data_IF_555997256371
#
_entry.id   IF_555997256371
#
_cell.length_a   1.000
_cell.length_b   1.000
_cell.length_c   1.000
_cell.angle_alpha   90.00
_cell.angle_beta   90.00
_cell.angle_gamma   90.00
#
_symmetry.space_group_name_H-M   'P 1'
#
loop_
_entity.id
_entity.type
_entity.pdbx_description
1 polymer ?
#
# COMPACT_ATOMS: atom_id res chain seq x y z
N UNK A 1 4.30 32.68 -12.68
CA UNK A 1 3.56 31.19 -12.40
C UNK A 1 3.83 30.89 -11.31
N UNK A 2 3.64 30.61 -10.61
CA UNK A 2 4.41 30.61 -9.18
C UNK A 2 3.95 29.45 -8.38
N UNK A 3 4.63 27.82 -9.29
CA UNK A 3 4.28 26.62 -8.90
C UNK A 3 3.90 26.33 -7.22
N UNK A 4 2.98 26.13 -7.62
CA UNK A 4 2.49 25.36 -5.85
C UNK A 4 3.71 24.67 -5.08
N UNK A 5 4.33 24.94 -4.53
CA UNK A 5 5.68 23.82 -3.70
C UNK A 5 4.60 22.92 -2.56
N UNK A 6 4.91 21.68 -3.34
CA UNK A 6 3.43 20.61 -2.13
C UNK A 6 4.65 20.33 -1.18
N UNK A 7 4.49 20.21 0.03
CA UNK A 7 5.65 20.16 1.03
C UNK A 7 5.41 18.35 1.02
N UNK A 8 6.56 17.64 1.04
CA UNK A 8 6.99 16.23 1.86
C UNK A 8 6.94 15.92 2.98
N UNK A 9 6.49 16.51 4.05
CA UNK A 9 6.70 16.88 5.44
C UNK A 9 5.34 15.48 5.51
N UNK A 10 6.10 14.19 5.95
CA UNK A 10 4.55 13.66 6.52
C UNK A 10 4.13 13.37 7.59
N UNK A 11 2.62 13.88 7.36
CA UNK A 11 1.40 13.92 8.76
C UNK A 11 0.56 13.16 8.97
N UNK A 12 -0.36 12.88 10.06
CA UNK A 12 -0.99 11.11 9.96
C UNK A 12 -2.60 11.84 9.10
N UNK A 13 -2.39 11.03 8.61
CA UNK A 13 -3.73 11.35 7.81
C UNK A 13 -4.84 10.77 8.61
N UNK A 14 -5.82 11.75 8.43
CA UNK A 14 -7.13 12.14 9.13
C UNK A 14 -8.67 10.91 7.77
N UNK A 15 -9.40 11.38 8.61
CA UNK A 15 -10.68 11.04 7.72
C UNK A 15 -11.02 12.36 6.46
N UNK A 16 -10.91 13.22 6.91
CA UNK A 16 -11.57 14.34 6.04
C UNK A 16 -10.20 14.41 4.71
N UNK A 17 -8.74 13.79 4.85
CA UNK A 17 -7.84 13.71 4.02
C UNK A 17 -8.00 12.49 2.75
N UNK A 18 -9.41 11.61 3.04
CA UNK A 18 -9.78 10.37 2.11
C UNK A 18 -9.85 10.49 0.46
N UNK A 19 -10.96 11.76 0.49
CA UNK A 19 -10.70 11.66 -1.27
C UNK A 19 -9.43 12.34 -1.51
N UNK A 20 -8.54 12.97 -0.71
CA UNK A 20 -7.07 13.48 -1.68
C UNK A 20 -6.17 12.16 -1.50
N UNK A 21 -5.88 11.24 0.08
CA UNK A 21 -5.70 9.87 -0.32
C UNK A 21 -5.73 8.79 -1.42
N UNK A 22 -7.11 8.33 -1.71
CA UNK A 22 -7.84 8.00 -2.32
C UNK A 22 -7.69 8.48 -3.71
N UNK A 23 -7.15 9.40 -4.29
CA UNK A 23 -7.07 10.38 -5.77
C UNK A 23 -5.13 10.21 -5.71
N UNK A 24 -4.23 10.45 -5.20
CA UNK A 24 -3.51 10.48 -5.01
C UNK A 24 -2.44 8.79 -5.17
N UNK A 25 -2.94 7.89 -4.22
CA UNK A 25 -2.98 6.54 -4.61
C UNK A 25 -3.85 6.24 -5.78
N UNK A 26 -4.67 5.92 -6.25
CA UNK A 26 -5.22 5.87 -7.48
C UNK A 26 -4.53 5.93 -8.82
N UNK A 27 -3.94 7.45 -8.70
CA UNK A 27 -2.76 7.96 -10.04
C UNK A 27 -1.07 7.07 -9.42
N UNK A 28 -1.09 6.46 -8.87
CA UNK A 28 0.36 6.45 -8.34
C UNK A 28 0.14 4.43 -8.77
N UNK A 29 -1.12 4.11 -8.70
CA UNK A 29 -1.18 2.68 -8.93
C UNK A 29 -1.91 2.45 -9.92
N UNK A 30 -2.25 3.24 -11.00
CA UNK A 30 -3.10 3.31 -12.07
C UNK A 30 -2.51 1.98 -13.37
N UNK A 31 -1.32 2.10 -13.34
CA UNK A 31 -0.40 1.31 -14.05
C UNK A 31 0.45 0.11 -13.32
N UNK A 32 0.00 -0.04 -12.07
CA UNK A 32 0.37 -1.24 -11.44
C UNK A 32 0.12 -2.27 -11.84
N UNK A 33 1.31 -3.72 -11.83
CA UNK A 33 0.69 -4.81 -12.23
C UNK A 33 -0.24 -5.82 -11.93
N UNK A 34 -0.27 -5.34 -10.65
CA UNK A 34 -1.58 -6.12 -10.04
C UNK A 34 -3.09 -5.24 -9.78
N UNK A 35 -2.70 -3.82 -9.67
CA UNK A 35 -3.93 -3.11 -10.25
C UNK A 35 -4.27 -3.51 -11.61
N UNK A 36 -3.70 -3.33 -12.54
CA UNK A 36 -4.23 -3.70 -13.98
C UNK A 36 -4.60 -5.13 -13.91
N UNK A 37 -4.69 -6.10 -13.16
CA UNK A 37 -4.97 -7.58 -13.38
C UNK A 37 -6.28 -7.71 -12.46
N UNK A 38 -6.21 -6.77 -11.14
CA UNK A 38 -8.16 -6.89 -10.72
C UNK A 38 -8.89 -5.92 -11.35
N UNK A 39 -8.35 -4.97 -12.01
CA UNK A 39 -9.18 -4.01 -12.71
C UNK A 39 -8.70 -3.55 -14.28
N UNK A 40 -9.02 -4.61 -15.11
CA UNK A 40 -8.32 -4.83 -16.24
C UNK A 40 -8.64 -3.46 -17.85
N UNK A 41 -10.06 -3.07 -17.32
CA UNK A 41 -10.84 -1.83 -17.81
C UNK A 41 -9.54 -0.64 -17.72
N UNK A 42 -9.15 -0.27 -18.86
CA UNK A 42 -8.39 1.08 -18.58
C UNK A 42 -9.31 2.59 -18.18
N UNK A 43 -10.43 2.59 -18.83
CA UNK A 43 -11.71 3.48 -18.68
C UNK A 43 -11.97 3.91 -17.39
N UNK A 44 -12.59 2.37 -16.50
CA UNK A 44 -13.24 2.30 -15.52
C UNK A 44 -12.20 2.17 -14.17
N UNK A 45 -10.73 1.95 -14.42
CA UNK A 45 -10.24 1.49 -13.49
C UNK A 45 -9.48 2.73 -12.50
N UNK A 46 -9.26 4.28 -13.31
CA UNK A 46 -9.26 4.96 -12.27
C UNK A 46 -10.00 5.61 -10.84
N UNK A 47 -11.69 5.11 -11.40
CA UNK A 47 -12.59 5.51 -10.80
C UNK A 47 -12.56 4.34 -9.72
N UNK A 48 -12.38 3.45 -10.13
CA UNK A 48 -12.28 2.20 -9.14
C UNK A 48 -11.28 1.81 -8.11
N UNK A 49 -9.76 2.94 -8.42
CA UNK A 49 -8.90 2.55 -7.48
C UNK A 49 -9.57 3.54 -6.89
N UNK A 50 -10.43 4.72 -6.71
CA UNK A 50 -10.19 6.04 -5.64
C UNK A 50 -11.19 5.22 -4.97
N UNK A 51 -12.32 4.47 -5.06
CA UNK A 51 -13.02 3.63 -4.27
C UNK A 51 -12.53 2.91 -3.54
N UNK A 52 -11.62 1.92 -4.26
CA UNK A 52 -10.40 0.86 -3.49
C UNK A 52 -9.95 1.46 -2.12
N UNK A 53 -8.87 2.30 -2.66
CA UNK A 53 -8.28 2.99 -2.00
C UNK A 53 -8.75 4.04 -0.58
N UNK A 54 -9.86 4.76 -0.88
CA UNK A 54 -10.85 5.11 -0.24
C UNK A 54 -11.29 3.95 0.78
N UNK A 55 -12.04 3.19 0.69
CA UNK A 55 -12.97 1.85 1.53
C UNK A 55 -11.19 1.16 2.13
N UNK A 56 -9.91 0.74 1.46
CA UNK A 56 -8.87 0.37 2.50
C UNK A 56 -8.71 1.23 3.10
N UNK A 57 -8.59 2.74 3.41
CA UNK A 57 -8.01 4.17 4.12
C UNK A 57 -9.20 4.30 5.00
N UNK A 58 -10.63 4.21 5.15
CA UNK A 58 -11.61 5.02 5.80
C UNK A 58 -12.33 3.81 7.10
N UNK A 59 -12.56 2.16 6.24
CA UNK A 59 -12.70 0.85 6.63
C UNK A 59 -11.95 0.65 7.10
N UNK A 60 -10.30 -0.03 6.70
CA UNK A 60 -8.80 -0.92 7.60
C UNK A 60 -8.10 0.02 7.80
N UNK A 61 -7.13 0.33 7.20
CA UNK A 61 -6.13 0.80 7.55
C UNK A 61 -6.08 2.12 8.23
N UNK A 62 -6.99 2.94 8.00
CA UNK A 62 -7.50 4.36 8.87
C UNK A 62 -8.13 4.32 10.30
N UNK A 63 -8.10 2.91 10.52
CA UNK A 63 -9.19 2.66 11.71
C UNK A 63 -7.51 2.22 12.40
N UNK A 64 -6.77 1.43 12.05
CA UNK A 64 -6.61 0.15 12.92
C UNK A 64 -4.39 0.24 12.94
N UNK A 65 -4.60 1.13 11.55
CA UNK A 65 -3.15 1.23 10.94
C UNK A 65 -2.46 2.58 11.48
N UNK A 66 -1.57 2.75 11.21
CA UNK A 66 -0.60 4.20 10.93
C UNK A 66 -0.68 4.58 9.88
N UNK A 67 -1.69 5.75 9.48
CA UNK A 67 -2.05 6.02 7.79
C UNK A 67 -0.68 7.05 7.97
N UNK A 68 -0.26 7.71 6.98
CA UNK A 68 0.43 9.27 6.96
C UNK A 68 0.37 9.90 5.58
N UNK A 69 -0.08 10.87 5.50
CA UNK A 69 0.37 11.42 3.99
C UNK A 69 1.11 12.00 3.88
N UNK A 70 1.46 13.08 3.03
CA UNK A 70 1.95 14.21 1.89
C UNK A 70 1.18 14.84 1.67
N UNK A 71 1.74 15.98 0.70
CA UNK A 71 0.42 16.98 -0.34
C UNK A 71 0.50 15.99 -1.46
N UNK A 72 1.44 14.69 -1.61
CA UNK A 72 1.17 14.14 -3.10
C UNK A 72 1.46 12.47 -3.30
N UNK A 73 1.59 12.12 -2.13
CA UNK A 73 1.70 10.68 -1.73
C UNK A 73 0.86 10.33 -0.16
N UNK A 74 0.44 9.25 0.15
CA UNK A 74 -0.07 8.04 1.12
C UNK A 74 0.79 6.98 1.54
N UNK A 75 1.06 6.85 3.01
CA UNK A 75 1.48 5.11 3.05
C UNK A 75 0.71 4.38 4.49
N UNK A 76 0.09 3.46 3.94
CA UNK A 76 -0.64 2.62 5.08
C UNK A 76 0.48 1.69 5.59
N UNK A 77 0.81 1.91 6.80
CA UNK A 77 1.31 0.61 8.21
C UNK A 77 0.43 0.24 8.73
N UNK A 78 0.82 -0.68 9.24
CA UNK A 78 0.15 -1.89 10.04
C UNK A 78 1.25 -2.07 11.17
N UNK A 79 1.54 -1.55 12.48
CA UNK A 79 2.06 -2.05 13.56
C UNK A 79 2.07 -3.63 14.03
N UNK A 80 2.39 -4.30 14.45
CA UNK A 80 2.09 -5.80 14.96
C UNK A 80 0.73 -5.90 15.90
N UNK A 81 0.37 -4.75 16.32
CA UNK A 81 -1.09 -4.69 17.74
C UNK A 81 -1.86 -4.12 16.62
N UNK A 82 -1.75 -3.88 15.66
CA UNK A 82 -3.03 -3.29 14.36
C UNK A 82 -3.18 -4.71 13.37
N UNK A 83 -2.26 -6.02 13.89
CA UNK A 83 -2.45 -6.47 12.21
C UNK A 83 -3.68 -7.64 12.32
N UNK A 84 -4.51 -7.90 13.81
CA UNK A 84 -5.22 -8.34 13.68
C UNK A 84 -6.76 -7.53 13.62
N UNK A 85 -6.29 -6.45 13.71
CA UNK A 85 -7.28 -5.42 13.53
C UNK A 85 -7.75 -4.54 12.63
N UNK A 86 -6.61 -4.85 11.29
CA UNK A 86 -6.71 -4.64 10.14
C UNK A 86 -7.45 -5.67 9.04
N UNK A 87 -7.55 -6.76 9.80
CA UNK A 87 -8.76 -7.87 8.63
C UNK A 87 -9.65 -6.95 8.33
N UNK A 88 -10.67 -7.16 7.13
CA UNK A 88 -11.38 -6.10 6.97
C UNK A 88 -13.03 -7.22 7.54
N UNK A 89 -13.60 -6.29 8.39
CA UNK A 89 -14.63 -6.82 8.43
C UNK A 89 -16.01 -7.10 7.01
N UNK A 90 -16.84 -7.51 7.75
CA UNK A 90 -18.32 -8.47 6.73
C UNK A 90 -18.40 -7.36 5.67
N UNK A 91 -18.68 -6.08 5.97
CA UNK A 91 -19.13 -4.62 5.28
C UNK A 91 -18.01 -4.18 4.20
N UNK A 92 -17.04 -4.15 5.23
CA UNK A 92 -15.81 -3.61 4.10
C UNK A 92 -15.32 -5.00 2.88
N UNK A 93 -15.47 -6.52 3.37
CA UNK A 93 -15.30 -7.00 2.26
C UNK A 93 -17.01 -7.02 1.18
N UNK A 94 -17.81 -6.74 1.57
CA UNK A 94 -19.10 -6.78 0.39
C UNK A 94 -19.02 -5.80 -0.49
N UNK A 95 -18.07 -4.39 0.24
CA UNK A 95 -17.71 -3.09 -0.18
C UNK A 95 -16.44 -3.54 -1.44
N UNK A 96 -15.52 -4.36 -1.14
CA UNK A 96 -14.70 -4.42 -1.69
C UNK A 96 -15.21 -5.48 -2.82
N UNK A 97 -15.76 -6.31 -2.36
CA UNK A 97 -16.10 -7.22 -3.87
C UNK A 97 -17.25 -6.57 -5.24
N UNK A 98 -17.83 -5.26 -3.86
CA UNK A 98 -18.49 -4.49 -5.38
C UNK A 98 -17.87 -4.00 -6.11
N UNK A 99 -16.77 -3.18 -5.52
CA UNK A 99 -15.56 -2.46 -6.72
C UNK A 99 -14.76 -3.74 -7.17
N UNK A 100 -14.73 -4.72 -6.81
CA UNK A 100 -13.49 -6.11 -7.76
C UNK A 100 -14.93 -6.24 -8.63
N UNK A 101 -15.90 -6.69 -8.54
CA UNK A 101 -16.99 -7.33 -9.49
C UNK A 101 -16.69 -8.41 -9.89
N UNK A 102 -16.28 -9.15 -10.82
CA UNK A 102 -15.85 -10.65 -10.97
C UNK A 102 -14.62 -11.13 -10.95
N UNK A 103 -13.59 -9.82 -10.45
CA UNK A 103 -12.25 -10.21 -9.81
C UNK A 103 -12.33 -10.37 -8.75
N UNK A 104 -13.49 -10.31 -7.80
CA UNK A 104 -13.49 -10.54 -6.28
C UNK A 104 -12.96 -11.85 -5.93
N UNK A 105 -13.38 -12.69 -6.11
CA UNK A 105 -12.92 -14.11 -6.03
C UNK A 105 -11.72 -14.26 -6.15
N UNK A 106 -10.93 -13.95 -7.16
CA UNK A 106 -9.58 -13.84 -7.57
C UNK A 106 -9.01 -13.61 -6.72
N UNK A 107 -9.37 -12.04 -6.53
CA UNK A 107 -9.03 -11.16 -5.60
C UNK A 107 -8.50 -11.78 -4.03
N UNK A 108 -9.57 -12.87 -3.54
CA UNK A 108 -9.22 -12.86 -2.86
C UNK A 108 -8.34 -13.77 -2.20
N UNK A 109 -8.32 -15.09 -3.21
CA UNK A 109 -7.29 -16.20 -3.49
C UNK A 109 -6.11 -15.65 -3.36
N UNK A 110 -5.75 -14.47 -4.15
CA UNK A 110 -4.58 -14.11 -4.17
C UNK A 110 -3.90 -13.24 -2.73
N UNK A 111 -4.36 -12.17 -2.00
CA UNK A 111 -4.28 -12.11 -1.07
C UNK A 111 -3.91 -13.00 0.11
N UNK A 112 -5.25 -14.15 0.39
CA UNK A 112 -4.60 -15.60 0.83
C UNK A 112 -3.21 -15.87 0.99
N UNK A 113 -3.03 -16.02 -0.74
CA UNK A 113 -1.78 -16.77 -1.36
C UNK A 113 -0.40 -15.68 -0.24
N UNK A 114 -0.37 -14.60 -0.82
CA UNK A 114 0.68 -13.54 -0.50
C UNK A 114 0.75 -13.29 1.25
N UNK A 115 -0.44 -13.93 1.73
CA UNK A 115 -0.55 -13.59 3.36
C UNK A 115 0.10 -15.17 3.85
N UNK A 116 0.30 -16.23 3.01
CA UNK A 116 1.01 -17.40 3.56
C UNK A 116 2.38 -17.55 3.84
N UNK A 117 3.08 -16.34 3.20
CA UNK A 117 4.06 -16.16 3.13
C UNK A 117 4.77 -14.91 3.98
N UNK A 118 3.56 -14.10 4.49
CA UNK A 118 4.11 -13.44 5.97
C UNK A 118 4.71 -13.83 6.90
N UNK A 119 5.53 -12.51 7.50
CA UNK A 119 6.10 -13.17 8.91
C UNK A 119 5.56 -13.91 10.09
N UNK A 120 5.79 -14.59 10.68
CA UNK A 120 5.21 -15.29 11.97
C UNK A 120 5.08 -14.85 12.99
N UNK A 121 6.86 -14.25 13.16
CA UNK A 121 6.50 -13.28 14.05
C UNK A 121 6.60 -11.98 13.89
N UNK A 122 6.55 -11.25 15.12
CA UNK A 122 5.74 -9.16 15.18
C UNK A 122 6.48 -8.96 14.31
N UNK A 123 6.04 -8.02 13.70
CA UNK A 123 6.78 -7.12 12.37
C UNK A 123 5.72 -6.30 12.05
N UNK A 124 6.49 -5.03 11.55
CA UNK A 124 5.71 -3.80 10.61
C UNK A 124 5.40 -4.45 9.49
N UNK A 125 4.30 -4.12 8.74
CA UNK A 125 3.79 -4.19 7.35
C UNK A 125 3.58 -3.07 6.94
N UNK A 126 3.90 -2.79 5.63
CA UNK A 126 3.90 -1.49 4.84
C UNK A 126 2.78 -2.55 3.76
N UNK A 127 1.54 -1.97 3.86
CA UNK A 127 0.52 -2.26 3.22
C UNK A 127 0.25 -1.98 1.96
N UNK A 128 0.51 -0.44 1.84
CA UNK A 128 0.26 0.86 0.80
C UNK A 128 1.17 1.71 0.80
N UNK A 129 2.18 2.14 -0.39
CA UNK A 129 2.76 3.30 -0.25
C UNK A 129 2.69 3.73 -2.10
N UNK A 130 2.54 4.90 -2.04
CA UNK A 130 2.10 5.55 -3.36
C UNK A 130 2.42 7.00 -3.32
N UNK A 131 3.01 7.77 -4.22
CA UNK A 131 3.20 9.01 -4.55
C UNK A 131 2.38 8.95 -6.19
N UNK A 132 1.60 10.39 -6.53
CA UNK A 132 1.21 10.72 -7.37
C UNK A 132 2.68 11.10 -8.52
N UNK A 133 2.60 10.30 -9.77
CA UNK A 133 3.46 9.94 -10.74
C UNK A 133 3.93 11.97 -11.40
N UNK A 134 2.49 13.11 -10.97
CA UNK A 134 2.88 14.26 -11.31
C UNK A 134 3.63 14.93 -10.41
N UNK A 135 4.18 14.00 -9.30
CA UNK A 135 5.32 14.59 -8.00
C UNK A 135 6.55 13.99 -7.91
N UNK A 136 6.70 12.95 -8.84
CA UNK A 136 7.90 12.26 -8.95
C UNK A 136 8.94 12.52 -8.46
N UNK A 137 10.04 12.04 -8.27
CA UNK A 137 12.13 12.66 -7.88
C UNK A 137 11.39 13.75 -6.88
N UNK A 138 10.56 14.30 -6.14
CA UNK A 138 10.31 14.78 -5.16
C UNK A 138 10.52 14.61 -3.67
N UNK A 139 10.48 13.62 -3.46
CA UNK A 139 10.98 12.53 -2.53
C UNK A 139 9.67 12.36 -1.64
N UNK A 140 8.60 12.45 -1.88
CA UNK A 140 7.15 12.14 -1.15
C UNK A 140 7.24 11.03 -0.55
N UNK A 141 7.48 9.69 -1.41
CA UNK A 141 7.19 8.68 -0.86
C UNK A 141 8.54 8.25 0.03
N UNK A 142 9.69 8.39 -0.16
CA UNK A 142 11.23 8.13 0.42
C UNK A 142 10.54 8.88 1.87
N UNK A 143 10.04 10.18 1.88
CA UNK A 143 9.68 10.66 3.11
C UNK A 143 8.79 9.75 4.07
N UNK A 144 7.86 8.95 3.41
CA UNK A 144 6.36 8.54 4.50
C UNK A 144 7.41 7.30 4.43
N UNK A 145 8.05 6.79 3.85
CA UNK A 145 8.95 5.21 4.09
C UNK A 145 10.01 5.62 5.51
N UNK A 146 10.94 6.72 5.29
CA UNK A 146 11.53 6.93 6.50
C UNK A 146 10.87 7.72 7.66
N UNK A 147 9.51 7.98 7.55
CA UNK A 147 8.80 8.18 9.41
C UNK A 147 8.37 6.86 9.56
N UNK A 148 7.74 5.68 8.43
CA UNK A 148 7.29 4.47 8.86
C UNK A 148 8.31 3.70 9.36
N UNK A 149 9.51 3.63 8.70
CA UNK A 149 10.72 2.96 9.07
C UNK A 149 11.39 3.47 10.30
N UNK A 150 11.45 4.70 10.70
CA UNK A 150 11.62 5.08 12.15
C UNK A 150 11.12 4.86 13.26
N UNK A 151 9.92 4.24 13.16
CA UNK A 151 9.34 3.77 14.36
C UNK A 151 9.55 2.37 14.76
N UNK A 152 9.50 1.73 13.34
CA UNK A 152 9.30 0.97 13.42
C UNK A 152 11.00 0.21 14.36
N UNK A 153 12.03 0.75 13.98
CA UNK A 153 13.12 1.09 14.61
C UNK A 153 13.58 1.14 15.65
N UNK A 154 12.25 2.27 16.25
CA UNK A 154 12.40 2.72 17.34
C UNK A 154 11.84 1.90 18.51
N UNK A 155 10.77 1.09 17.80
CA UNK A 155 10.38 -0.87 18.16
C UNK A 155 11.08 -1.94 18.16
N UNK A 156 11.89 -1.74 17.40
CA UNK A 156 13.30 -2.77 17.51
C UNK A 156 12.80 -3.90 16.60
N UNK A 157 11.62 -3.52 15.89
CA UNK A 157 11.05 -5.00 14.91
C UNK A 157 11.22 -4.94 13.58
N UNK A 158 11.36 -6.16 12.90
CA UNK A 158 11.60 -5.80 11.17
C UNK A 158 10.10 -5.31 10.59
N UNK A 159 10.42 -4.71 9.44
CA UNK A 159 9.52 -4.79 8.32
C UNK A 159 9.02 -5.67 7.29
N UNK A 160 8.35 -5.94 6.88
CA UNK A 160 7.41 -6.50 5.57
C UNK A 160 6.56 -5.71 4.78
N UNK A 161 6.87 -6.39 3.49
CA UNK A 161 6.68 -5.62 2.69
C UNK A 161 5.96 -6.75 1.06
N UNK A 162 5.15 -6.32 0.63
CA UNK A 162 5.01 -6.95 -0.57
C UNK A 162 4.91 -6.02 -2.06
N UNK A 163 6.37 -5.96 -2.68
CA UNK A 163 6.13 -4.99 -3.90
C UNK A 163 5.80 -5.97 -5.49
N UNK A 164 4.67 -5.21 -6.27
CA UNK A 164 4.08 -5.62 -6.94
C UNK A 164 5.07 -4.98 -8.66
N UNK A 165 5.92 -3.97 -8.10
CA UNK A 165 6.76 -3.69 -9.44
C UNK A 165 8.14 -3.81 -9.55
N UNK A 166 9.21 -4.48 -10.06
CA UNK A 166 10.24 -5.30 -10.07
C UNK A 166 11.17 -3.46 -9.87
N UNK A 167 10.33 -2.40 -10.59
CA UNK A 167 11.24 -0.84 -11.13
C UNK A 167 11.09 -0.13 -9.30
N UNK A 168 10.51 -1.07 -8.38
CA UNK A 168 10.53 -0.28 -7.14
C UNK A 168 11.34 -1.40 -6.36
N UNK A 169 12.00 -2.13 -6.97
CA UNK A 169 13.08 -3.03 -5.89
C UNK A 169 14.41 -2.40 -5.46
N UNK A 170 14.45 -1.35 -5.93
CA UNK A 170 16.02 -0.44 -5.80
C UNK A 170 15.94 0.72 -5.15
N UNK A 171 14.43 1.17 -4.90
CA UNK A 171 13.71 1.91 -4.14
C UNK A 171 14.06 1.06 -2.37
N UNK A 172 13.37 0.46 -2.49
CA UNK A 172 13.23 -0.27 -1.07
C UNK A 172 14.63 -1.19 -0.65
N UNK A 173 15.43 -1.80 -1.53
CA UNK A 173 16.61 -1.81 -1.45
C UNK A 173 17.57 -0.82 -0.49
N UNK A 174 17.63 0.33 -1.37
CA UNK A 174 18.14 1.59 -0.44
C UNK A 174 17.63 2.01 1.03
N UNK A 175 16.68 1.45 1.51
CA UNK A 175 15.95 1.32 2.32
C UNK A 175 16.30 0.12 3.58
N UNK A 176 16.98 -0.45 3.33
CA UNK A 176 17.56 -2.01 3.71
C UNK A 176 16.70 -3.12 3.68
N UNK A 177 15.71 -3.32 2.82
CA UNK A 177 15.18 -4.21 2.05
C UNK A 177 15.93 -5.39 1.58
N UNK A 178 15.37 -6.54 1.66
CA UNK A 178 16.11 -7.98 0.89
C UNK A 178 14.90 -8.57 0.46
N UNK A 179 14.96 -8.84 -0.85
CA UNK A 179 14.07 -9.57 -1.10
C UNK A 179 14.17 -11.30 -0.67
N UNK A 180 13.05 -11.85 -0.23
CA UNK A 180 13.38 -13.12 0.19
C UNK A 180 12.35 -14.09 -0.45
N UNK A 181 11.60 -13.88 -1.56
CA UNK A 181 11.05 -14.60 -2.18
C UNK A 181 10.11 -13.93 -3.28
N UNK A 182 10.45 -14.38 -4.35
CA UNK A 182 9.35 -14.59 -5.13
C UNK A 182 8.21 -14.93 -5.64
N UNK A 183 6.64 -13.89 -5.34
CA UNK A 183 5.55 -15.41 -5.19
C UNK A 183 4.57 -14.91 -6.91
N UNK A 184 4.36 -16.01 -7.34
CA UNK A 184 3.19 -15.82 -8.20
C UNK A 184 1.95 -15.92 -7.90
N UNK A 185 1.11 -14.94 -8.13
CA UNK A 185 -0.25 -14.88 -7.55
C UNK A 185 -0.85 -15.99 -8.65
N UNK A 186 -2.22 -16.57 -7.54
CA UNK A 186 -3.07 -17.35 -8.58
C UNK A 186 -3.68 -16.83 -10.08
N UNK A 187 -4.09 -18.07 -10.47
CA UNK A 187 -5.26 -17.60 -11.99
C UNK A 187 -4.18 -16.67 -12.50
N UNK A 188 -2.90 -17.64 -13.20
CA UNK A 188 -1.81 -16.00 -14.17
C UNK A 188 -1.61 -14.98 -13.72
N UNK A 189 -1.73 -14.48 -12.72
CA UNK A 189 -1.31 -13.02 -11.99
C UNK A 189 -0.35 -12.91 -11.72
N UNK A 190 -0.04 -11.18 -11.58
CA UNK A 190 2.05 -10.96 -11.40
C UNK A 190 2.56 -11.82 -10.75
N UNK A 191 3.84 -11.59 -10.64
CA UNK A 191 4.85 -11.55 -9.80
C UNK A 191 4.67 -11.01 -8.52
N UNK A 192 4.86 -10.97 -7.49
CA UNK A 192 5.19 -10.01 -6.20
C UNK A 192 6.09 -10.65 -5.71
N UNK A 193 6.83 -9.70 -5.04
CA UNK A 193 8.26 -10.12 -4.54
C UNK A 193 8.29 -9.49 -3.13
N UNK A 194 8.00 -10.58 -2.45
CA UNK A 194 8.13 -10.38 -0.89
C UNK A 194 9.55 -9.95 -0.09
N UNK A 195 9.73 -8.70 0.76
CA UNK A 195 10.68 -8.15 1.46
C UNK A 195 10.36 -8.16 2.45
N UNK A 196 11.80 -7.81 2.88
CA UNK A 196 12.17 -8.01 4.84
C UNK A 196 13.18 -7.26 5.10
N UNK A 197 12.96 -6.18 6.10
CA UNK A 197 14.09 -5.64 6.60
C UNK A 197 14.44 -5.70 8.45
N UNK A 198 15.02 -6.14 8.24
CA UNK A 198 15.74 -6.14 9.95
C UNK A 198 16.02 -4.42 10.43
N UNK A 199 15.46 -3.84 11.88
CA UNK A 199 15.93 -2.80 12.53
C UNK A 199 17.29 -2.55 12.57
N UNK A 200 17.10 -1.23 12.54
CA UNK A 200 18.52 -0.96 12.46
C UNK A 200 18.54 -0.03 14.02
#
# INVERSE_FOLDING_TARGET
MGGVHLSNTPVAAVTADAPAVARHLSRAFVDDPMMRWFFPSDETRPERLERYFGTLFTRQYGLHGRCERTDAAAAFWVPPEGAEKAVPDEETVRLLREILGDRAELFGEAVAAAAAHAPQEPHWYLAVVGADPAARGRGHGSALLRSGLAEADRAGLPVYLESSKPDNLPLYEHFGFVVREELRLPGGGPALWAMRRAPR
#
